data_IF_261603666698
#
_entry.id   IF_261603666698
#
_cell.length_a   1.000
_cell.length_b   1.000
_cell.length_c   1.000
_cell.angle_alpha   90.00
_cell.angle_beta   90.00
_cell.angle_gamma   90.00
#
_symmetry.space_group_name_H-M   'P 1'
#
loop_
_entity.id
_entity.type
_entity.pdbx_description
1 polymer ?
#
# COMPACT_ATOMS: atom_id res chain seq x y z
N UNK A 1 -2.42 -4.26 -11.30
CA UNK A 1 -1.05 -4.22 -11.60
C UNK A 1 -0.24 -3.84 -12.54
N UNK A 2 0.13 -4.91 -13.47
CA UNK A 2 1.04 -5.22 -14.70
C UNK A 2 0.55 -4.65 -16.01
N UNK A 3 -0.97 -4.28 -16.71
CA UNK A 3 -1.49 -4.36 -17.98
C UNK A 3 -0.34 -3.00 -18.33
N UNK A 4 -0.22 -2.99 -19.58
CA UNK A 4 0.36 -1.77 -20.88
C UNK A 4 -0.58 -0.56 -20.59
N UNK A 5 -0.17 0.43 -19.74
CA UNK A 5 -1.09 2.01 -20.18
C UNK A 5 -0.71 2.52 -21.33
N UNK A 6 -1.71 3.48 -21.58
CA UNK A 6 -1.67 4.56 -22.69
C UNK A 6 -1.22 4.15 -24.02
N UNK A 7 -1.61 2.96 -24.28
CA UNK A 7 -1.41 2.24 -25.57
C UNK A 7 -3.06 2.25 -26.73
N UNK A 8 -4.17 3.06 -25.67
CA UNK A 8 -5.67 3.30 -26.08
C UNK A 8 -5.80 1.91 -26.24
N UNK A 9 -5.98 0.81 -25.46
CA UNK A 9 -6.63 -0.37 -25.64
C UNK A 9 -6.72 -0.87 -24.38
N UNK A 10 -7.96 -1.09 -24.23
CA UNK A 10 -9.04 -2.13 -22.74
C UNK A 10 -8.40 -1.18 -21.44
N UNK A 11 -7.59 -1.67 -20.62
CA UNK A 11 -7.45 -1.38 -19.50
C UNK A 11 -5.91 -0.80 -19.43
N UNK A 12 -5.70 -0.09 -17.95
CA UNK A 12 -4.02 0.27 -17.61
C UNK A 12 -3.50 -0.98 -16.37
N UNK A 13 -2.14 -1.03 -16.35
CA UNK A 13 -2.00 -1.26 -15.06
C UNK A 13 -1.29 0.02 -13.97
N UNK A 14 -1.46 -0.61 -12.57
CA UNK A 14 -0.67 0.62 -11.78
C UNK A 14 0.45 1.18 -12.19
N UNK A 15 1.44 -0.18 -12.46
CA UNK A 15 2.66 0.19 -12.93
C UNK A 15 2.95 -0.30 -14.39
N UNK A 16 2.56 0.56 -15.05
CA UNK A 16 2.87 0.38 -16.95
C UNK A 16 4.12 -0.41 -17.31
N UNK A 17 5.42 -0.60 -16.34
CA UNK A 17 6.38 -1.42 -17.11
C UNK A 17 7.10 -2.17 -16.03
N UNK A 18 5.87 -3.12 -15.59
CA UNK A 18 6.69 -4.18 -14.70
C UNK A 18 7.16 -5.79 -15.45
N UNK A 19 7.90 -6.28 -15.39
CA UNK A 19 8.55 -7.49 -15.26
C UNK A 19 7.84 -8.34 -14.87
N UNK A 20 6.80 -9.00 -14.98
CA UNK A 20 5.71 -10.21 -14.36
C UNK A 20 6.67 -11.64 -14.19
N UNK A 21 6.68 -11.88 -12.70
CA UNK A 21 7.12 -13.35 -13.10
C UNK A 21 5.58 -14.18 -12.36
N UNK A 22 5.59 -15.30 -13.40
CA UNK A 22 4.23 -15.96 -12.61
C UNK A 22 4.88 -17.71 -12.07
N UNK A 23 4.60 -17.28 -10.70
CA UNK A 23 4.81 -18.70 -10.18
C UNK A 23 3.69 -19.37 -9.95
N UNK A 24 3.55 -20.57 -10.76
CA UNK A 24 2.20 -22.04 -10.40
C UNK A 24 2.27 -22.58 -9.15
N UNK A 25 1.36 -22.64 -8.13
CA UNK A 25 2.00 -23.00 -6.80
C UNK A 25 0.49 -23.92 -7.16
N UNK A 26 -0.62 -24.57 -7.47
CA UNK A 26 -1.69 -24.82 -7.96
C UNK A 26 -1.45 -26.23 -8.87
N UNK A 27 -1.84 -27.23 -8.56
CA UNK A 27 -1.58 -28.78 -9.42
C UNK A 27 -2.87 -28.60 -10.46
N UNK A 28 -4.12 -28.23 -10.05
CA UNK A 28 -5.14 -28.96 -10.71
C UNK A 28 -6.06 -27.17 -11.14
N UNK A 29 -7.32 -27.62 -11.93
CA UNK A 29 -8.22 -26.21 -12.11
C UNK A 29 -8.84 -26.06 -11.46
N UNK A 30 -9.05 -26.34 -10.15
CA UNK A 30 -9.99 -26.18 -8.60
C UNK A 30 -9.10 -24.79 -8.31
N UNK A 31 -8.45 -24.45 -8.64
CA UNK A 31 -7.73 -23.12 -8.24
C UNK A 31 -6.89 -23.59 -6.66
N UNK A 32 -7.48 -24.54 -6.17
CA UNK A 32 -6.54 -25.12 -5.19
C UNK A 32 -5.18 -25.07 -4.86
N UNK A 33 -4.28 -24.82 -4.07
CA UNK A 33 -3.29 -24.97 -3.20
C UNK A 33 -2.85 -25.21 -1.93
N UNK A 34 -2.13 -26.14 -1.79
CA UNK A 34 -1.16 -26.46 -0.09
C UNK A 34 -0.42 -24.70 0.27
N UNK A 35 -0.79 -24.56 1.76
CA UNK A 35 0.45 -23.50 2.21
C UNK A 35 1.53 -23.54 1.73
N UNK A 36 1.79 -24.80 1.64
CA UNK A 36 3.06 -25.28 1.81
C UNK A 36 4.05 -25.01 0.45
N UNK A 37 2.95 -25.14 -0.34
CA UNK A 37 3.51 -25.01 -2.02
C UNK A 37 3.25 -23.51 -2.47
N UNK A 38 2.38 -22.54 -1.80
CA UNK A 38 1.97 -21.43 -1.87
C UNK A 38 3.82 -20.17 -1.40
N UNK A 39 3.92 -20.84 -0.17
CA UNK A 39 4.81 -20.28 1.11
C UNK A 39 6.27 -20.58 -0.04
N UNK A 40 6.51 -21.94 -0.36
CA UNK A 40 7.37 -22.29 -1.48
C UNK A 40 8.16 -21.74 -2.61
N UNK A 41 6.44 -21.11 -3.30
CA UNK A 41 6.34 -20.16 -4.33
C UNK A 41 6.74 -19.39 -4.00
N UNK A 42 6.68 -18.33 -2.75
CA UNK A 42 6.96 -16.96 -2.29
C UNK A 42 8.15 -17.16 -2.31
N UNK A 43 9.02 -17.97 -1.64
CA UNK A 43 10.45 -18.24 -1.56
C UNK A 43 11.29 -18.28 -2.95
N UNK A 44 10.69 -19.53 -3.59
CA UNK A 44 11.24 -19.17 -5.22
C UNK A 44 10.83 -18.08 -5.73
N UNK A 45 10.24 -17.46 -5.95
CA UNK A 45 10.12 -16.17 -6.46
C UNK A 45 11.06 -15.30 -6.19
N UNK A 46 11.37 -14.80 -4.20
CA UNK A 46 12.15 -13.70 -4.11
C UNK A 46 13.68 -14.10 -4.40
N UNK A 47 13.93 -15.47 -4.32
CA UNK A 47 15.25 -16.28 -4.90
C UNK A 47 15.50 -15.92 -6.00
N UNK A 48 14.42 -15.34 -6.97
CA UNK A 48 14.52 -14.76 -8.29
C UNK A 48 14.75 -13.58 -8.56
N UNK A 49 14.84 -12.54 -7.74
CA UNK A 49 14.82 -10.94 -7.76
C UNK A 49 12.95 -10.39 -8.16
N UNK A 50 12.65 -11.20 -7.40
CA UNK A 50 11.21 -10.54 -7.05
C UNK A 50 11.18 -9.93 -6.11
N UNK A 51 10.76 -8.39 -6.87
CA UNK A 51 10.87 -7.41 -5.68
C UNK A 51 9.24 -7.01 -4.91
N UNK A 52 8.68 -7.36 -5.45
CA UNK A 52 6.75 -7.92 -5.05
C UNK A 52 6.35 -9.23 -5.08
N UNK A 53 6.07 -9.90 -4.31
CA UNK A 53 5.40 -11.13 -4.33
C UNK A 53 3.99 -10.96 -4.07
N UNK A 54 2.88 -11.02 -4.95
CA UNK A 54 1.45 -10.57 -4.27
C UNK A 54 0.94 -12.33 -4.46
N UNK A 55 0.69 -12.59 -3.34
CA UNK A 55 -0.51 -13.73 -2.93
C UNK A 55 -1.97 -13.30 -3.09
N UNK A 56 -2.66 -13.79 -3.80
CA UNK A 56 -3.95 -13.65 -3.95
C UNK A 56 -4.77 -14.84 -3.97
N UNK A 57 -4.74 -15.38 -2.15
CA UNK A 57 -4.69 -16.86 -1.81
C UNK A 57 -5.08 -16.92 -0.33
N UNK A 58 -6.19 -18.03 -0.04
CA UNK A 58 -6.74 -17.95 1.24
C UNK A 58 -5.10 -18.38 2.17
N UNK A 59 -5.15 -18.45 3.66
CA UNK A 59 -4.28 -18.94 4.64
C UNK A 59 -3.47 -18.00 5.33
N UNK A 60 -3.34 -16.61 4.58
CA UNK A 60 -3.00 -15.32 5.60
C UNK A 60 -2.56 -16.24 6.96
N UNK A 61 -3.19 -16.73 7.66
CA UNK A 61 -3.52 -16.24 8.79
C UNK A 61 -2.66 -18.11 9.10
N UNK A 62 -2.01 -18.32 8.29
CA UNK A 62 -0.54 -19.28 8.95
C UNK A 62 0.48 -18.50 9.35
N UNK A 63 1.04 -18.97 10.75
CA UNK A 63 2.26 -17.89 11.45
C UNK A 63 3.18 -18.29 10.54
N UNK A 64 4.07 -19.29 9.40
CA UNK A 64 4.84 -19.53 8.27
C UNK A 64 4.61 -17.94 7.44
N UNK A 65 3.65 -17.62 7.00
CA UNK A 65 3.46 -16.18 6.49
C UNK A 65 4.25 -15.19 7.29
N UNK A 66 4.27 -14.89 8.40
CA UNK A 66 5.57 -13.79 9.34
C UNK A 66 6.61 -13.90 8.94
N UNK A 67 6.74 -15.41 9.25
CA UNK A 67 8.48 -15.90 8.60
C UNK A 67 9.04 -15.93 7.35
N UNK A 68 7.69 -15.67 6.31
CA UNK A 68 8.40 -15.40 4.72
C UNK A 68 8.25 -13.75 4.28
N UNK A 69 7.90 -13.05 4.91
CA UNK A 69 7.35 -11.84 4.99
C UNK A 69 8.40 -11.02 5.69
N UNK A 70 9.47 -11.27 6.82
CA UNK A 70 10.25 -11.09 6.94
C UNK A 70 11.44 -11.59 6.08
N UNK A 71 11.67 -12.68 5.50
CA UNK A 71 12.21 -13.38 4.19
C UNK A 71 12.51 -12.05 3.61
N UNK A 72 11.01 -12.11 2.78
CA UNK A 72 11.02 -10.94 1.69
C UNK A 72 11.92 -9.64 2.44
N UNK A 73 11.56 -9.42 3.09
CA UNK A 73 12.23 -7.91 4.10
C UNK A 73 13.82 -7.87 3.92
N UNK A 74 14.40 -9.34 4.29
CA UNK A 74 15.62 -9.52 4.48
C UNK A 74 16.51 -9.32 3.08
N UNK A 75 15.55 -10.02 1.79
CA UNK A 75 15.90 -9.98 0.61
C UNK A 75 15.92 -8.49 -0.26
N UNK A 76 14.97 -7.73 0.37
CA UNK A 76 14.53 -6.65 -0.40
C UNK A 76 13.29 -6.47 -0.81
N UNK A 77 12.45 -7.64 -0.41
CA UNK A 77 11.38 -7.62 -1.32
C UNK A 77 9.98 -7.42 -0.36
N UNK A 78 9.00 -7.34 -1.25
CA UNK A 78 8.02 -7.65 -0.16
C UNK A 78 6.87 -8.48 -0.37
N UNK A 79 6.06 -8.67 0.65
CA UNK A 79 5.29 -9.77 0.65
C UNK A 79 3.74 -9.20 0.53
N UNK A 80 2.76 -9.66 -0.61
CA UNK A 80 1.32 -8.33 -0.44
C UNK A 80 0.67 -9.66 -0.52
N UNK A 81 0.05 -10.26 0.85
CA UNK A 81 -1.58 -11.38 1.03
C UNK A 81 -3.15 -10.74 0.98
N UNK A 82 -3.79 -11.36 0.09
CA UNK A 82 -5.24 -10.89 0.30
C UNK A 82 -6.22 -11.29 1.22
N UNK A 83 -6.71 -10.38 1.96
CA UNK A 83 -7.09 -10.56 3.51
C UNK A 83 -8.56 -11.76 3.61
N UNK A 84 -8.77 -12.26 2.30
CA UNK A 84 -9.76 -13.43 2.14
C UNK A 84 -11.51 -12.73 2.11
N UNK A 85 -11.99 -13.80 1.50
CA UNK A 85 -13.81 -13.38 1.46
C UNK A 85 -14.72 -14.04 2.12
N UNK A 86 -14.49 -14.38 3.21
CA UNK A 86 -15.09 -14.87 4.19
C UNK A 86 -16.16 -13.98 5.46
N UNK A 87 -16.10 -13.04 5.09
CA UNK A 87 -16.54 -11.91 6.18
C UNK A 87 -16.10 -12.20 7.46
N UNK A 88 -14.40 -13.28 7.87
CA UNK A 88 -14.02 -13.62 8.79
C UNK A 88 -13.37 -12.15 9.56
N UNK A 89 -14.14 -11.88 11.02
CA UNK A 89 -13.00 -11.75 12.07
C UNK A 89 -11.29 -11.95 12.25
N UNK A 90 -9.89 -11.37 11.65
CA UNK A 90 -8.91 -11.65 11.70
C UNK A 90 -7.90 -11.30 13.29
N UNK A 91 -8.93 -10.81 14.50
CA UNK A 91 -8.31 -10.47 15.57
C UNK A 91 -7.16 -11.29 16.50
N UNK A 92 -7.31 -12.53 16.11
CA UNK A 92 -6.46 -13.62 16.81
C UNK A 92 -4.80 -13.64 16.18
N UNK A 93 -4.57 -12.92 15.11
CA UNK A 93 -3.24 -13.08 14.49
C UNK A 93 -2.58 -11.79 13.98
N UNK A 94 -1.62 -11.46 13.45
CA UNK A 94 -0.85 -9.99 12.97
C UNK A 94 0.31 -10.79 12.25
N UNK A 95 0.42 -9.95 11.30
CA UNK A 95 1.61 -10.31 10.57
C UNK A 95 2.29 -8.95 10.10
N UNK A 96 3.04 -8.86 10.94
CA UNK A 96 4.25 -7.25 10.89
C UNK A 96 4.77 -7.23 9.91
N UNK A 97 5.54 -8.65 8.88
CA UNK A 97 6.56 -8.57 7.90
C UNK A 97 5.82 -8.35 6.33
N UNK A 98 4.41 -8.46 6.56
CA UNK A 98 3.90 -8.62 5.29
C UNK A 98 2.43 -8.07 5.37
N UNK A 99 2.06 -7.00 3.90
CA UNK A 99 0.95 -6.62 4.03
C UNK A 99 -0.40 -7.24 3.90
N UNK A 100 -1.16 -7.33 4.54
CA UNK A 100 -2.91 -8.19 4.13
C UNK A 100 -3.63 -7.01 3.80
N UNK A 101 -4.23 -6.93 2.19
CA UNK A 101 -4.94 -6.41 1.85
C UNK A 101 -6.48 -6.31 1.83
N UNK A 102 -7.01 -5.63 2.11
CA UNK A 102 -9.00 -5.86 2.15
C UNK A 102 -9.39 -5.01 1.00
N UNK A 103 -10.83 -5.17 0.71
CA UNK A 103 -11.27 -4.80 -0.28
C UNK A 103 -12.03 -3.49 -0.10
N UNK A 104 -11.87 -3.04 -1.00
CA UNK A 104 -13.05 -1.77 -1.38
C UNK A 104 -14.25 -1.81 -2.20
N UNK A 105 -15.01 -0.50 -2.70
CA UNK A 105 -15.96 -0.80 -3.62
C UNK A 105 -15.45 0.72 -4.19
N UNK A 106 -16.62 0.89 -5.50
CA UNK A 106 -16.31 2.36 -6.00
C UNK A 106 -16.59 3.51 -5.36
N UNK A 107 -17.47 3.11 -4.25
CA UNK A 107 -17.72 4.56 -3.48
C UNK A 107 -17.18 4.08 -2.06
N UNK A 108 -15.66 3.54 -2.27
CA UNK A 108 -14.89 3.36 -0.99
C UNK A 108 -15.63 2.95 0.45
N UNK A 109 -16.92 2.23 -0.23
CA UNK A 109 -17.05 1.37 1.11
C UNK A 109 -16.36 0.04 1.50
N UNK A 110 -16.58 -0.80 2.09
CA UNK A 110 -15.80 -2.24 2.51
C UNK A 110 -16.67 -2.89 1.45
N UNK A 111 -16.01 -4.08 0.68
CA UNK A 111 -16.45 -5.28 0.09
C UNK A 111 -17.56 -6.34 1.50
N UNK A 112 -18.43 -6.06 1.01
CA UNK A 112 -19.42 -6.64 2.33
C UNK A 112 -18.97 -8.57 2.71
N UNK A 113 -18.30 -9.04 1.64
CA UNK A 113 -17.05 -10.02 2.25
C UNK A 113 -15.80 -10.27 2.35
N UNK A 114 -14.93 -9.14 2.01
CA UNK A 114 -13.62 -9.09 3.06
C UNK A 114 -13.52 -9.51 4.22
N UNK A 115 -12.92 -10.19 4.69
CA UNK A 115 -12.32 -10.41 5.72
C UNK A 115 -11.97 -9.09 6.78
N UNK A 116 -12.02 -8.65 7.70
CA UNK A 116 -11.63 -7.53 8.47
C UNK A 116 -11.16 -8.02 10.16
N UNK A 117 -10.57 -6.69 10.99
CA UNK A 117 -9.88 -7.43 12.02
C UNK A 117 -8.28 -6.78 12.47
N UNK A 118 -7.74 -6.79 12.76
CA UNK A 118 -6.21 -6.31 13.60
C UNK A 118 -5.28 -6.13 12.45
N UNK A 119 -5.11 -7.78 11.76
CA UNK A 119 -4.72 -8.10 10.97
C UNK A 119 -4.46 -7.41 9.50
N UNK A 120 -5.81 -6.54 9.49
CA UNK A 120 -5.64 -5.75 7.89
C UNK A 120 -4.57 -4.65 8.12
N UNK A 121 -3.77 -4.47 7.16
CA UNK A 121 -3.02 -3.42 6.96
C UNK A 121 -3.51 -2.23 6.02
N UNK A 122 -4.01 -2.71 5.06
CA UNK A 122 -4.12 -1.67 4.10
C UNK A 122 -5.51 -1.77 3.02
N UNK A 123 -6.62 -0.85 2.86
CA UNK A 123 -7.94 -1.40 1.93
C UNK A 123 -7.36 -0.50 0.50
N UNK A 124 -7.86 -1.50 -0.32
CA UNK A 124 -7.59 -1.05 -1.97
C UNK A 124 -9.18 -1.61 -2.77
N UNK A 125 -8.60 -1.15 -3.75
CA UNK A 125 -10.22 -1.48 -4.49
C UNK A 125 -10.20 -3.01 -5.54
N UNK A 126 -11.29 -3.54 -4.46
CA UNK A 126 -11.37 -5.12 -4.57
C UNK A 126 -12.78 -5.38 -5.09
N UNK A 127 -13.66 -4.76 -5.78
CA UNK A 127 -15.47 -4.80 -6.42
C UNK A 127 -15.42 -4.54 -7.70
N UNK A 128 -15.53 -5.14 -8.38
CA UNK A 128 -15.90 -4.53 -10.00
C UNK A 128 -14.56 -3.95 -10.94
N UNK A 129 -13.13 -4.81 -10.44
CA UNK A 129 -12.35 -4.49 -10.79
C UNK A 129 -12.06 -5.25 -12.32
N UNK A 130 -12.17 -4.26 -13.28
CA UNK A 130 -11.77 -4.61 -14.70
C UNK A 130 -9.86 -5.67 -15.24
N UNK A 131 -10.18 -6.48 -15.86
CA UNK A 131 -9.07 -7.05 -16.11
C UNK A 131 -9.14 -7.80 -17.31
N UNK A 132 -8.19 -8.58 -17.41
CA UNK A 132 -7.65 -9.52 -18.45
C UNK A 132 -7.82 -10.97 -18.51
N UNK A 133 -8.13 -11.81 -19.40
CA UNK A 133 -8.37 -12.94 -19.34
C UNK A 133 -6.85 -13.45 -20.39
N UNK A 134 -6.77 -14.97 -20.02
CA UNK A 134 -5.96 -15.13 -20.97
C UNK A 134 -5.49 -15.26 -22.35
N UNK A 135 -6.75 -15.16 -23.00
CA UNK A 135 -7.25 -14.86 -24.27
C UNK A 135 -7.41 -13.66 -25.28
N UNK A 136 -6.99 -12.48 -24.22
CA UNK A 136 -6.99 -11.33 -24.24
C UNK A 136 -8.24 -10.97 -23.97
N UNK A 137 -9.32 -11.21 -23.77
CA UNK A 137 -10.41 -10.29 -23.71
C UNK A 137 -10.79 -10.01 -22.34
N UNK A 138 -11.30 -8.90 -21.80
CA UNK A 138 -11.54 -8.80 -20.63
C UNK A 138 -12.64 -9.38 -19.55
N UNK A 139 -12.66 -8.45 -18.78
CA UNK A 139 -14.08 -9.16 -17.44
C UNK A 139 -13.35 -7.91 -16.44
N UNK A 140 -14.72 -8.68 -15.30
CA UNK A 140 -14.89 -7.66 -14.61
C UNK A 140 -15.05 -8.78 -13.35
N UNK A 141 -14.32 -8.51 -12.69
CA UNK A 141 -14.00 -9.52 -10.70
C UNK A 141 -13.99 -8.75 -9.84
N UNK A 142 -14.36 -9.34 -8.43
CA UNK A 142 -14.47 -9.10 -7.27
C UNK A 142 -13.79 -9.53 -6.40
N UNK A 143 -13.28 -9.45 -5.06
CA UNK A 143 -12.63 -9.80 -3.88
C UNK A 143 -11.14 -9.32 -3.49
N UNK A 144 -10.80 -9.55 -2.36
CA UNK A 144 -9.50 -9.27 -1.87
C UNK A 144 -8.33 -9.67 -2.71
N UNK A 145 -8.46 -10.92 -3.75
CA UNK A 145 -7.51 -11.43 -4.52
C UNK A 145 -7.40 -10.07 -5.87
N UNK A 146 -8.23 -9.22 -5.68
CA UNK A 146 -8.33 -8.21 -6.92
C UNK A 146 -7.77 -6.46 -6.45
N UNK A 147 -7.82 -6.65 -4.74
CA UNK A 147 -7.32 -5.74 -4.36
C UNK A 147 -5.96 -5.81 -3.97
N UNK A 148 -5.43 -6.30 -3.79
CA UNK A 148 -3.86 -7.15 -3.42
C UNK A 148 -2.94 -6.33 -4.15
N UNK A 149 -3.04 -6.87 -5.68
CA UNK A 149 -1.98 -6.51 -7.15
C UNK A 149 -2.54 -4.76 -7.24
N UNK A 150 -3.55 -4.31 -6.54
CA UNK A 150 -3.18 -2.56 -6.29
C UNK A 150 -1.88 -2.26 -5.36
N UNK A 151 -2.09 -2.66 -4.57
CA UNK A 151 -1.06 -2.34 -3.54
C UNK A 151 0.51 -2.85 -3.76
N UNK A 152 0.69 -4.19 -4.45
CA UNK A 152 1.67 -4.78 -5.16
C UNK A 152 2.33 -3.44 -6.38
N UNK A 153 1.07 -3.34 -7.15
CA UNK A 153 1.66 -2.24 -7.95
C UNK A 153 1.85 -1.37 -7.71
N UNK A 154 1.38 -0.45 -6.61
CA UNK A 154 2.11 0.72 -6.22
C UNK A 154 3.35 0.51 -5.52
N UNK A 155 3.49 -0.42 -4.96
CA UNK A 155 5.13 -1.22 -3.83
C UNK A 155 5.90 -0.92 -5.34
N UNK A 156 5.60 -1.51 -6.08
CA UNK A 156 6.62 -1.36 -7.65
C UNK A 156 6.84 -0.16 -8.38
N UNK A 157 5.67 0.60 -8.23
CA UNK A 157 6.09 2.38 -8.51
C UNK A 157 7.00 2.47 -7.65
N UNK A 158 6.65 2.60 -6.17
CA UNK A 158 7.76 3.47 -5.25
C UNK A 158 8.97 2.34 -5.31
N UNK A 159 9.29 1.74 -5.33
CA UNK A 159 10.67 1.08 -5.21
C UNK A 159 11.06 1.51 -7.22
N UNK A 160 11.07 1.68 -8.09
CA UNK A 160 11.15 2.34 -8.89
C UNK A 160 11.53 3.66 -9.40
N UNK A 161 11.01 4.38 -8.29
CA UNK A 161 11.79 6.07 -7.93
C UNK A 161 12.69 5.98 -6.89
N UNK A 162 12.64 4.60 -5.97
CA UNK A 162 13.45 4.78 -4.79
C UNK A 162 13.62 3.37 -4.68
N UNK A 163 14.34 2.85 -5.20
CA UNK A 163 15.23 1.69 -5.48
C UNK A 163 16.44 1.28 -3.58
N UNK A 164 16.66 2.35 -3.30
CA UNK A 164 17.64 2.43 -2.70
C UNK A 164 16.78 2.45 -0.85
N UNK A 165 15.73 2.88 -0.78
CA UNK A 165 14.94 2.65 0.58
C UNK A 165 14.63 1.26 0.39
N UNK A 166 14.71 0.71 2.07
CA UNK A 166 14.38 -0.44 2.35
C UNK A 166 12.96 -1.19 2.52
N UNK A 167 12.29 -2.24 2.32
CA UNK A 167 10.67 -2.66 2.22
C UNK A 167 10.23 -1.85 3.31
N UNK A 168 10.93 -2.03 4.53
CA UNK A 168 10.47 -1.92 5.58
C UNK A 168 9.56 0.23 5.31
N UNK A 169 10.99 0.74 5.10
CA UNK A 169 10.28 2.06 4.94
C UNK A 169 9.59 2.39 4.03
N UNK A 170 9.37 1.53 2.78
CA UNK A 170 8.75 1.67 1.80
C UNK A 170 7.18 1.16 2.03
N UNK A 171 6.25 0.29 2.89
CA UNK A 171 6.08 -0.06 3.35
C UNK A 171 5.20 0.91 4.18
N UNK A 172 5.92 1.03 5.01
CA UNK A 172 5.72 2.59 6.36
C UNK A 172 4.86 3.80 5.85
N UNK A 173 5.79 4.43 4.32
CA UNK A 173 5.41 5.27 3.53
C UNK A 173 4.08 4.93 2.44
N UNK A 174 3.94 3.81 2.01
CA UNK A 174 2.67 3.60 1.51
C UNK A 174 1.24 3.26 3.02
N UNK A 175 1.45 2.89 3.79
CA UNK A 175 0.46 3.28 4.88
C UNK A 175 0.38 4.59 5.82
N UNK A 176 1.29 5.46 5.90
CA UNK A 176 0.86 6.65 6.64
C UNK A 176 0.11 7.34 5.08
N UNK A 177 0.71 7.37 4.21
CA UNK A 177 -0.43 8.06 2.57
C UNK A 177 -1.84 7.38 2.30
N UNK A 178 -1.96 6.59 3.21
CA UNK A 178 -3.07 5.82 2.88
C UNK A 178 -4.43 7.08 2.97
N UNK A 179 -5.23 7.13 2.22
CA UNK A 179 -6.72 7.98 2.49
C UNK A 179 -7.26 7.08 3.71
N UNK A 180 -7.85 8.06 5.29
CA UNK A 180 -8.20 7.49 5.99
C UNK A 180 -9.73 7.11 5.36
N UNK A 181 -10.60 5.94 6.11
CA UNK A 181 -11.43 6.19 5.84
C UNK A 181 -12.84 5.70 7.82
N UNK A 182 -13.55 5.44 7.58
CA UNK A 182 -14.44 5.39 8.25
C UNK A 182 -14.16 5.76 9.98
N UNK A 183 -13.05 5.66 10.66
CA UNK A 183 -12.70 6.30 11.68
C UNK A 183 -11.14 6.97 11.68
N UNK A 184 -11.07 7.87 12.59
CA UNK A 184 -9.26 8.92 12.81
C UNK A 184 -8.63 7.64 12.90
N UNK A 185 -7.56 7.29 11.94
CA UNK A 185 -5.97 6.24 12.34
C UNK A 185 -7.24 4.89 11.92
N UNK A 186 -5.88 3.95 12.74
CA UNK A 186 -6.15 2.81 12.01
C UNK A 186 -7.78 2.38 12.89
N UNK A 187 -8.42 1.40 11.85
CA UNK A 187 -9.37 0.91 12.22
C UNK A 187 -9.48 -0.82 11.46
N UNK A 188 -10.31 -1.66 11.93
CA UNK A 188 -10.46 -3.12 11.94
C UNK A 188 -10.80 -3.29 10.72
N UNK A 189 -11.31 -2.56 10.03
CA UNK A 189 -11.82 -2.77 7.95
C UNK A 189 -10.63 -2.29 7.40
N UNK A 190 -10.15 -1.51 6.95
CA UNK A 190 -9.19 -0.60 6.26
C UNK A 190 -8.08 -0.33 6.60
N UNK A 191 -7.57 -0.76 7.64
CA UNK A 191 -5.92 -0.69 8.59
C UNK A 191 -5.67 0.93 8.46
N UNK A 192 -4.61 0.78 8.10
CA UNK A 192 -4.38 2.36 7.48
C UNK A 192 -5.02 3.43 6.48
N UNK A 193 -6.02 2.63 6.13
CA UNK A 193 -6.81 3.22 5.07
C UNK A 193 -6.73 2.56 3.76
N UNK A 194 -7.79 3.58 2.82
CA UNK A 194 -7.58 3.35 1.36
C UNK A 194 -6.22 3.52 0.81
N UNK A 195 -5.55 2.79 -0.21
CA UNK A 195 -4.37 2.70 -0.88
C UNK A 195 -4.51 4.18 -1.88
N UNK A 196 -3.42 4.74 -1.84
CA UNK A 196 -3.15 5.83 -2.29
C UNK A 196 -1.72 6.15 -3.13
N UNK A 197 -1.84 5.65 -4.43
CA UNK A 197 -0.81 5.60 -5.15
C UNK A 197 0.28 7.02 -5.34
N UNK A 198 -0.78 8.15 -5.37
CA UNK A 198 -0.28 9.15 -5.58
C UNK A 198 0.65 9.83 -4.83
N UNK A 199 0.04 9.60 -3.36
CA UNK A 199 0.40 9.84 -1.65
C UNK A 199 1.91 9.41 -1.84
N UNK A 200 1.60 8.23 -2.15
CA UNK A 200 2.82 6.59 -1.81
C UNK A 200 3.82 7.52 -1.98
N UNK A 201 4.23 7.61 -3.88
CA UNK A 201 5.16 7.71 -4.66
C UNK A 201 5.23 9.27 -4.61
N UNK A 202 4.65 10.12 -4.36
CA UNK A 202 5.28 12.06 -4.30
C UNK A 202 6.70 11.42 -2.60
N UNK A 203 5.86 10.84 -1.47
CA UNK A 203 6.49 10.85 -0.29
C UNK A 203 7.85 10.02 -0.50
N UNK A 204 7.36 9.30 -1.30
CA UNK A 204 8.61 8.16 -1.52
C UNK A 204 9.89 8.92 -1.96
N UNK A 205 9.50 9.57 -3.15
CA UNK A 205 10.50 10.59 -4.08
C UNK A 205 10.99 11.50 -3.35
N UNK A 206 9.89 12.65 -1.89
CA UNK A 206 10.96 12.90 -1.33
C UNK A 206 11.40 12.86 -0.11
N UNK A 207 11.69 11.55 0.31
CA UNK A 207 11.64 11.05 1.53
C UNK A 207 13.49 11.35 1.91
N UNK A 208 13.65 12.13 3.00
CA UNK A 208 15.35 12.70 3.03
C UNK A 208 16.38 11.39 3.55
N UNK A 209 15.42 10.02 4.00
CA UNK A 209 16.08 8.95 4.34
C UNK A 209 17.25 9.31 5.81
N UNK A 210 16.56 9.37 6.70
CA UNK A 210 17.23 9.43 8.41
C UNK A 210 16.10 8.94 9.25
N UNK A 211 15.41 7.36 9.37
CA UNK A 211 15.33 6.98 10.78
C UNK A 211 15.07 5.30 10.28
N UNK A 212 16.41 4.49 10.51
CA UNK A 212 15.77 3.26 11.04
C UNK A 212 15.82 3.23 12.25
N UNK A 213 14.68 3.67 13.18
CA UNK A 213 14.19 3.70 14.29
C UNK A 213 12.52 4.12 14.48
N UNK A 214 11.56 2.72 14.66
CA UNK A 214 10.39 2.76 15.33
C UNK A 214 9.58 3.95 15.80
N UNK A 215 8.47 3.98 15.81
CA UNK A 215 8.25 4.95 16.35
C UNK A 215 6.42 5.83 15.62
N UNK A 216 5.77 4.55 15.41
CA UNK A 216 3.91 5.54 15.41
C UNK A 216 4.12 6.48 16.60
N UNK A 217 5.20 7.48 16.75
CA UNK A 217 4.98 8.25 17.80
C UNK A 217 5.13 9.93 16.77
N UNK A 218 3.84 10.60 17.61
CA UNK A 218 3.05 11.99 17.53
C UNK A 218 4.98 12.99 17.23
N UNK A 219 5.48 13.00 16.37
CA UNK A 219 6.45 13.96 16.20
C UNK A 219 6.22 15.09 16.04
N UNK A 220 6.18 15.97 16.67
CA UNK A 220 5.63 16.79 17.54
C UNK A 220 5.94 18.11 16.83
N UNK A 221 6.70 17.92 15.09
CA UNK A 221 6.79 18.46 13.84
C UNK A 221 5.80 18.23 13.35
N UNK A 222 4.32 19.49 13.09
CA UNK A 222 3.27 19.05 12.25
C UNK A 222 3.74 20.23 10.99
N UNK A 223 5.05 20.22 10.71
CA UNK A 223 5.58 20.59 9.50
C UNK A 223 6.44 20.05 8.71
N UNK A 224 7.36 18.97 9.17
CA UNK A 224 7.29 17.83 8.57
C UNK A 224 6.90 16.56 7.56
N UNK A 225 6.37 17.65 6.28
CA UNK A 225 5.55 16.76 5.37
C UNK A 225 5.95 16.03 5.10
N UNK A 226 7.52 15.90 4.60
CA UNK A 226 7.61 14.72 4.05
C UNK A 226 8.10 13.89 4.97
N UNK A 227 8.47 13.80 6.29
CA UNK A 227 8.60 13.03 7.00
C UNK A 227 9.94 12.10 7.14
N UNK A 228 10.72 13.08 7.28
CA UNK A 228 12.38 12.94 6.86
C UNK A 228 13.15 12.64 8.31
N UNK A 229 12.25 13.35 8.99
CA UNK A 229 12.51 13.64 10.50
C UNK A 229 13.56 15.02 10.62
N UNK A 230 13.42 16.08 9.47
CA UNK A 230 13.74 17.28 9.65
C UNK A 230 12.83 18.53 9.08
N UNK A 231 12.47 19.43 9.79
CA UNK A 231 11.53 20.47 8.83
C UNK A 231 13.10 21.38 8.13
N UNK A 232 12.51 21.52 6.88
CA UNK A 232 13.59 21.74 5.67
C UNK A 232 12.25 22.58 4.58
N UNK A 233 13.03 22.47 3.34
CA UNK A 233 12.54 23.02 1.94
C UNK A 233 12.03 22.26 1.38
N UNK A 234 12.13 21.18 1.48
CA UNK A 234 11.59 20.02 0.93
C UNK A 234 10.02 19.35 1.36
N UNK A 235 9.71 20.06 2.81
CA UNK A 235 8.25 19.92 3.00
C UNK A 235 7.71 21.29 2.58
N UNK A 236 8.27 22.14 2.49
CA UNK A 236 6.98 23.43 1.33
C UNK A 236 6.94 22.98 0.31
N UNK A 237 7.92 21.95 -0.38
CA UNK A 237 7.68 21.61 -1.98
C UNK A 237 6.29 20.78 -1.33
N UNK A 238 6.96 19.77 -0.88
CA UNK A 238 5.53 18.40 -0.41
C UNK A 238 4.27 18.96 0.00
N UNK A 239 4.32 19.99 1.05
CA UNK A 239 3.14 21.05 0.88
C UNK A 239 2.45 21.46 -0.15
N UNK A 240 3.00 21.89 -0.95
CA UNK A 240 2.71 22.86 -1.60
C UNK A 240 2.28 21.39 -3.10
N UNK A 241 2.59 20.86 -3.21
CA UNK A 241 1.86 19.64 -3.82
C UNK A 241 0.87 18.49 -3.54
N UNK A 242 0.77 18.87 -2.10
CA UNK A 242 -0.51 18.22 -1.39
C UNK A 242 -1.56 19.13 -1.34
N UNK A 243 -1.61 20.37 -1.16
CA UNK A 243 -2.54 21.43 -1.15
C UNK A 243 -2.63 21.67 -2.84
N UNK A 244 -2.00 21.69 -3.77
CA UNK A 244 -2.72 21.69 -5.01
C UNK A 244 -3.55 20.58 -5.18
N UNK A 245 -3.57 19.60 -4.92
CA UNK A 245 -4.46 18.43 -4.95
C UNK A 245 -5.60 18.08 -3.99
N UNK A 246 -5.75 18.98 -3.34
CA UNK A 246 -6.57 18.49 -2.02
C UNK A 246 -6.54 17.39 -0.98
N UNK A 247 -5.14 17.81 -0.96
CA UNK A 247 -4.86 16.01 -0.11
C UNK A 247 -5.30 16.54 1.61
N UNK A 248 -5.80 15.98 2.37
CA UNK A 248 -6.37 15.86 3.54
C UNK A 248 -4.81 16.34 4.56
N UNK A 249 -3.70 16.33 4.20
CA UNK A 249 -2.39 16.24 4.95
C UNK A 249 -2.30 17.99 4.62
N UNK A 250 -2.83 18.58 3.73
CA UNK A 250 -2.32 19.86 3.71
C UNK A 250 -3.54 20.80 3.86
N UNK A 251 -4.57 20.39 4.79
CA UNK A 251 -5.78 20.95 5.17
C UNK A 251 -5.60 21.04 6.59
N UNK A 252 -4.45 22.22 7.25
CA UNK A 252 -3.91 22.14 8.74
C UNK A 252 -5.18 22.78 9.10
N UNK A 253 -6.17 23.24 9.13
CA UNK A 253 -7.19 23.26 10.40
C UNK A 253 -8.77 22.28 10.09
N UNK A 254 -8.52 21.46 8.92
CA UNK A 254 -9.00 20.37 9.03
C UNK A 254 -10.80 20.61 9.20
N UNK A 255 -10.31 21.87 7.81
CA UNK A 255 -12.07 22.45 7.40
C UNK A 255 -12.56 21.56 6.48
N UNK A 256 -11.76 21.30 5.44
CA UNK A 256 -12.11 20.37 4.20
C UNK A 256 -12.27 21.29 2.93
N UNK A 257 -11.35 22.16 3.12
CA UNK A 257 -11.04 23.54 2.34
C UNK A 257 -9.66 24.04 2.29
N UNK A 258 -9.16 23.90 1.36
CA UNK A 258 -7.38 24.13 1.24
C UNK A 258 -7.41 25.27 0.39
N UNK A 259 -7.29 26.44 0.96
CA UNK A 259 -7.33 27.99 1.15
C UNK A 259 -5.94 28.48 1.70
N UNK A 260 -5.92 29.36 1.66
CA UNK A 260 -4.58 30.49 2.04
C UNK A 260 -4.56 30.39 3.93
N UNK A 261 -5.34 30.04 4.36
CA UNK A 261 -4.88 29.47 5.59
C UNK A 261 -4.64 28.42 6.13
N UNK A 262 -4.32 27.20 5.34
CA UNK A 262 -3.30 26.12 5.24
C UNK A 262 -2.44 26.71 5.40
N UNK A 263 -1.77 26.82 4.25
CA UNK A 263 -0.70 27.77 4.20
C UNK A 263 -0.24 28.73 4.67
N UNK A 264 -0.96 29.84 5.59
CA UNK A 264 -0.37 30.59 6.60
C UNK A 264 -0.31 29.44 7.90
N UNK A 265 -0.99 28.49 8.11
CA UNK A 265 -0.99 27.41 9.08
C UNK A 265 0.55 27.06 8.79
N UNK A 266 0.27 26.32 7.98
CA UNK A 266 1.72 25.51 7.26
C UNK A 266 2.87 26.42 7.77
N UNK A 267 2.77 27.16 7.33
CA UNK A 267 3.79 28.35 7.06
C UNK A 267 4.34 29.09 8.37
N UNK A 268 3.13 28.49 9.20
CA UNK A 268 3.77 29.47 11.02
C UNK A 268 4.50 28.50 11.49
N UNK A 269 4.28 27.01 11.58
CA UNK A 269 4.45 25.88 11.96
C UNK A 269 5.98 25.52 11.70
N UNK A 270 6.47 26.30 10.10
CA UNK A 270 7.68 25.93 9.76
C UNK A 270 8.76 26.86 10.15
N UNK A 271 7.97 27.89 10.12
CA UNK A 271 8.82 28.97 11.10
C UNK A 271 9.59 28.76 12.47
N UNK A 272 8.52 28.33 13.33
CA UNK A 272 8.66 27.58 14.47
C UNK A 272 9.88 26.19 14.41
N UNK A 273 9.38 25.50 13.48
CA UNK A 273 10.57 24.17 13.71
C UNK A 273 11.65 23.87 12.97
N UNK A 274 12.00 25.24 12.31
CA UNK A 274 12.85 25.54 11.17
C UNK A 274 13.98 25.72 11.92
N UNK A 275 13.78 26.78 12.91
CA UNK A 275 14.81 27.32 13.46
C UNK A 275 15.44 26.49 14.61
N UNK A 276 14.55 25.39 15.28
CA UNK A 276 14.83 24.82 16.41
C UNK A 276 15.85 23.49 15.94
#
# INVERSE_FOLDING_TARGET
>A
AGATGDNGVGISGICWRLNIMSVKVTSGSSGYAYISDILHGCNWAIRHGADVVNVSFAGVECDAVQAMGAYAHMEGAHLVWAAGNGAMNLDWFDHEDGLVVSATNETDTMYASSNFGRAIDVAAPGVRVPTLKRNGSYYVRTGTSYAAPHVSGVLALMRSVRPDLSPETIEDILLRTCGDLFTPGEDDFSGRGLLNARRAVLLAVTYGGNSVGGGGGDDDHDADINDDGVVDVNDVIAFLDYFWLQDPIADFDDNGIWDVMDLILFMNRWDEEYDG
#
